data_IF_929655914271
#
_entry.id   IF_929655914271
#
_cell.length_a   1.000
_cell.length_b   1.000
_cell.length_c   1.000
_cell.angle_alpha   90.00
_cell.angle_beta   90.00
_cell.angle_gamma   90.00
#
_symmetry.space_group_name_H-M   'P 1'
#
loop_
_entity.id
_entity.type
_entity.pdbx_description
1 polymer ?
#
# COMPACT_ATOMS: atom_id res chain seq x y z
N UNK A 1 -10.92 -0.09 14.17
CA UNK A 1 -10.82 1.00 14.74
C UNK A 1 -9.34 1.94 13.84
N UNK A 2 -9.27 2.51 12.61
CA UNK A 2 -8.95 3.19 11.68
C UNK A 2 -8.03 4.39 12.56
N UNK A 3 -6.43 3.32 12.35
CA UNK A 3 -5.48 4.69 12.98
C UNK A 3 -4.79 5.76 11.43
N UNK A 4 -5.21 6.64 11.39
CA UNK A 4 -5.03 7.70 11.01
C UNK A 4 -3.58 8.37 11.61
N UNK A 5 -2.32 8.03 11.63
CA UNK A 5 -1.22 9.01 11.74
C UNK A 5 -0.95 9.97 10.88
N UNK A 6 -1.01 11.19 11.07
CA UNK A 6 0.08 12.18 10.53
C UNK A 6 0.89 12.74 11.10
N UNK A 7 2.08 12.59 10.27
CA UNK A 7 2.85 13.10 11.12
C UNK A 7 3.59 14.03 10.82
N UNK A 8 3.01 15.52 11.59
CA UNK A 8 3.58 16.31 11.09
C UNK A 8 4.66 17.32 12.47
N UNK A 9 6.05 17.30 11.43
CA UNK A 9 7.01 18.41 12.58
C UNK A 9 7.25 18.22 14.17
N UNK A 10 8.28 17.28 14.03
CA UNK A 10 9.03 16.86 15.64
C UNK A 10 9.65 18.47 16.22
N UNK A 11 9.15 19.12 16.96
CA UNK A 11 9.69 20.49 17.45
C UNK A 11 10.68 20.36 18.36
N UNK A 12 11.95 19.92 18.05
CA UNK A 12 12.87 19.53 19.16
C UNK A 12 14.30 20.67 18.36
N UNK A 13 14.93 21.40 19.02
CA UNK A 13 15.64 22.83 18.82
C UNK A 13 17.16 21.64 18.68
N UNK A 14 17.70 21.11 17.71
CA UNK A 14 19.12 21.28 17.31
C UNK A 14 18.81 21.67 15.59
N UNK A 15 20.63 22.24 15.12
CA UNK A 15 20.33 22.44 13.68
C UNK A 15 19.78 21.28 12.46
N UNK A 16 18.45 20.67 12.83
CA UNK A 16 18.06 19.88 11.68
C UNK A 16 17.64 20.68 10.56
N UNK A 17 18.33 20.65 9.11
CA UNK A 17 17.54 21.38 8.35
C UNK A 17 16.14 21.13 8.15
N UNK A 18 15.05 21.90 7.93
CA UNK A 18 14.10 21.75 8.08
C UNK A 18 13.61 20.62 7.01
N UNK A 19 13.19 19.71 6.84
CA UNK A 19 12.86 18.51 5.89
C UNK A 19 11.44 19.29 5.98
N UNK A 20 10.67 19.89 4.78
CA UNK A 20 9.92 20.27 3.80
C UNK A 20 8.92 19.30 3.63
N UNK A 21 9.02 18.12 4.17
CA UNK A 21 8.25 17.13 3.52
C UNK A 21 7.24 16.71 4.72
N UNK A 22 5.83 15.64 4.29
CA UNK A 22 4.50 15.52 5.15
C UNK A 22 4.48 14.16 4.70
N UNK A 23 3.91 13.43 5.90
CA UNK A 23 3.47 11.42 5.04
C UNK A 23 2.23 11.76 5.81
N UNK A 24 1.58 10.74 5.44
CA UNK A 24 0.53 9.87 5.88
C UNK A 24 0.66 8.76 5.33
N UNK A 25 -0.14 7.69 6.47
CA UNK A 25 -0.36 6.56 6.35
C UNK A 25 -1.44 6.30 6.80
N UNK A 26 -1.99 4.80 6.37
CA UNK A 26 -3.41 4.17 6.50
C UNK A 26 -2.93 2.71 6.39
N UNK A 27 -3.47 1.78 7.75
CA UNK A 27 -3.31 0.83 7.88
C UNK A 27 -4.69 0.06 8.16
N UNK A 28 -4.99 -0.57 7.27
CA UNK A 28 -6.34 -1.63 7.37
C UNK A 28 -5.78 -2.71 7.98
N UNK A 29 -7.13 -3.59 8.92
CA UNK A 29 -6.87 -4.35 9.89
C UNK A 29 -7.09 -5.55 9.30
N UNK A 30 -6.75 -5.89 7.72
CA UNK A 30 -7.49 -6.90 6.95
C UNK A 30 -5.82 -7.45 6.15
N UNK A 31 -5.48 -8.12 6.39
CA UNK A 31 -4.84 -9.12 5.66
C UNK A 31 -4.74 -9.99 4.88
N UNK A 32 -3.65 -11.04 4.22
CA UNK A 32 -3.79 -12.08 3.37
C UNK A 32 -4.31 -13.40 4.68
N UNK A 33 -4.46 -13.14 5.97
CA UNK A 33 -5.61 -13.97 6.25
C UNK A 33 -6.68 -14.28 6.36
N UNK A 34 -7.24 -12.67 5.69
CA UNK A 34 -8.33 -12.54 5.42
C UNK A 34 -9.17 -13.05 4.27
N UNK A 35 -8.06 -13.28 3.42
CA UNK A 35 -8.41 -14.06 1.84
C UNK A 35 -9.17 -14.77 2.24
N UNK A 36 -10.32 -15.38 0.98
CA UNK A 36 -11.10 -16.07 0.81
C UNK A 36 -10.32 -17.78 0.36
N UNK A 37 -11.07 -18.65 0.64
CA UNK A 37 -9.83 -19.84 0.42
C UNK A 37 -9.87 -20.36 -1.04
N UNK A 38 -10.86 -19.79 -1.87
CA UNK A 38 -10.59 -19.78 -3.27
C UNK A 38 -10.27 -19.02 -4.04
N UNK A 39 -9.45 -18.15 -2.69
CA UNK A 39 -8.70 -16.48 -3.66
C UNK A 39 -7.73 -16.17 -3.07
N UNK A 40 -6.54 -17.43 -2.74
CA UNK A 40 -5.45 -16.66 -2.13
C UNK A 40 -4.50 -15.84 -2.59
N UNK A 41 -4.27 -14.47 -1.49
CA UNK A 41 -2.98 -13.68 -2.53
C UNK A 41 -4.72 -12.18 -2.65
N UNK A 42 -5.80 -12.26 -2.67
CA UNK A 42 -6.87 -11.32 -2.59
C UNK A 42 -6.46 -10.14 -2.09
N UNK A 43 -6.25 -9.87 -1.00
CA UNK A 43 -5.65 -8.56 0.19
C UNK A 43 -4.48 -8.02 -0.77
N UNK A 44 -3.18 -8.89 -0.97
CA UNK A 44 -2.21 -8.44 -2.00
C UNK A 44 -2.34 -7.99 -3.12
N UNK A 45 -3.21 -8.43 -3.85
CA UNK A 45 -4.03 -8.00 -4.94
C UNK A 45 -4.92 -6.49 -5.09
N UNK A 46 -5.66 -6.70 -4.47
CA UNK A 46 -6.78 -5.44 -4.03
C UNK A 46 -5.18 -4.35 -3.53
N UNK A 47 -4.16 -4.72 -3.02
CA UNK A 47 -3.18 -3.24 -2.41
C UNK A 47 -2.59 -3.28 -3.72
N UNK A 48 -2.26 -3.94 -4.75
CA UNK A 48 -1.86 -2.79 -5.91
C UNK A 48 -3.26 -2.14 -6.86
N UNK A 49 -4.23 -2.61 -6.75
CA UNK A 49 -5.43 -2.31 -7.83
C UNK A 49 -5.72 -1.10 -6.48
N UNK A 50 -5.98 -0.33 -5.40
CA UNK A 50 -5.76 1.00 -4.86
C UNK A 50 -4.73 1.80 -5.76
N UNK A 51 -3.60 1.72 -6.28
CA UNK A 51 -3.08 2.64 -7.10
C UNK A 51 -2.95 2.49 -8.29
N UNK A 52 -4.03 1.92 -9.26
CA UNK A 52 -4.78 1.91 -10.69
C UNK A 52 -6.45 3.02 -10.65
N UNK A 53 -5.76 4.00 -9.98
CA UNK A 53 -6.94 4.89 -9.93
C UNK A 53 -8.17 4.87 -9.06
N UNK A 54 -9.19 6.10 -9.17
CA UNK A 54 -10.18 6.14 -8.94
C UNK A 54 -11.69 6.71 -9.08
N UNK A 55 -12.35 6.73 -8.36
CA UNK A 55 -13.91 8.05 -9.85
C UNK A 55 -13.61 9.04 -9.49
N UNK A 56 -12.86 9.41 -8.81
CA UNK A 56 -12.20 10.98 -8.96
C UNK A 56 -11.34 11.20 -9.71
N UNK A 57 -10.10 9.87 -9.48
CA UNK A 57 -8.75 10.53 -10.27
C UNK A 57 -8.94 9.14 -11.17
N UNK A 58 -9.23 8.87 -12.42
CA UNK A 58 -9.14 7.84 -13.19
C UNK A 58 -8.09 7.07 -13.86
N UNK A 59 -7.02 7.82 -13.95
CA UNK A 59 -6.19 7.44 -14.61
C UNK A 59 -4.79 6.92 -13.65
N UNK A 60 -4.64 5.43 -14.35
CA UNK A 60 -3.75 4.47 -13.20
C UNK A 60 -2.55 5.02 -12.47
N UNK A 61 -1.52 5.79 -13.53
CA UNK A 61 -0.30 6.37 -13.10
C UNK A 61 -0.70 7.88 -12.18
N UNK A 62 -2.30 8.53 -12.09
CA UNK A 62 -2.39 9.98 -12.14
C UNK A 62 -1.63 9.79 -10.47
N UNK A 63 -1.56 9.27 -9.43
CA UNK A 63 -1.34 9.26 -8.02
C UNK A 63 0.13 9.11 -7.85
N UNK A 64 1.00 8.30 -9.17
CA UNK A 64 2.21 7.72 -8.82
C UNK A 64 3.17 9.41 -9.79
N UNK A 65 2.33 9.36 -11.23
CA UNK A 65 3.06 10.75 -11.38
C UNK A 65 2.44 11.95 -10.65
N UNK A 66 1.65 11.60 -10.06
CA UNK A 66 1.67 13.46 -9.23
C UNK A 66 2.48 13.40 -7.92
N UNK A 67 2.77 12.66 -7.56
CA UNK A 67 3.83 12.32 -6.02
C UNK A 67 4.99 12.42 -6.69
N UNK A 68 5.65 11.89 -7.96
CA UNK A 68 6.86 12.38 -8.36
C UNK A 68 7.07 13.52 -8.61
N UNK A 69 6.65 14.46 -9.37
CA UNK A 69 6.19 15.91 -10.07
C UNK A 69 6.54 16.78 -8.32
N UNK A 70 6.09 16.31 -7.46
CA UNK A 70 5.72 16.99 -6.09
C UNK A 70 7.00 16.50 -5.08
N UNK A 71 7.87 15.80 -5.07
CA UNK A 71 9.01 15.46 -5.16
C UNK A 71 8.59 14.17 -4.22
N UNK A 72 7.18 13.63 -4.22
CA UNK A 72 6.69 12.65 -3.24
C UNK A 72 7.43 11.20 -4.00
N UNK A 73 6.92 10.41 -3.15
CA UNK A 73 6.52 8.73 -3.19
C UNK A 73 6.09 8.20 -2.47
N UNK A 74 5.37 7.01 -2.67
CA UNK A 74 4.65 5.80 -1.99
C UNK A 74 4.85 4.43 -2.09
N UNK A 75 4.43 4.07 -0.91
CA UNK A 75 4.49 2.69 -1.40
C UNK A 75 3.47 1.71 -0.48
N UNK A 76 3.21 0.30 -0.51
CA UNK A 76 2.30 -0.44 0.67
C UNK A 76 2.90 -1.54 0.70
N UNK A 77 2.22 -2.28 1.71
CA UNK A 77 2.46 -4.00 2.06
C UNK A 77 1.55 -5.18 2.64
N UNK A 78 1.31 -5.88 1.96
CA UNK A 78 0.20 -6.34 2.66
C UNK A 78 0.69 -7.90 3.83
N UNK A 79 0.77 -7.47 4.75
CA UNK A 79 1.36 -8.53 5.69
C UNK A 79 -0.10 -9.85 6.13
N UNK A 80 0.10 -10.70 7.42
CA UNK A 80 -0.74 -11.45 7.61
C UNK A 80 -2.48 -10.95 7.73
N UNK A 81 -1.90 -10.07 8.67
CA UNK A 81 -3.86 -9.19 9.26
C UNK A 81 -3.93 -7.79 8.95
N UNK A 82 -2.94 -7.12 8.32
CA UNK A 82 -2.80 -5.86 8.05
C UNK A 82 -2.56 -5.37 6.76
N UNK A 83 -2.97 -4.26 6.07
CA UNK A 83 -2.63 -4.04 4.66
C UNK A 83 -1.88 -2.67 5.02
N UNK A 84 -0.77 -2.09 4.95
CA UNK A 84 -0.83 -0.77 5.02
C UNK A 84 -0.33 0.18 3.56
N UNK A 85 -0.48 1.03 3.72
CA UNK A 85 -0.48 2.38 2.52
C UNK A 85 0.15 3.67 3.15
N UNK A 86 1.25 4.03 2.60
CA UNK A 86 1.59 5.28 3.17
C UNK A 86 2.25 6.23 1.74
N UNK A 87 2.35 7.44 2.13
CA UNK A 87 3.08 8.30 1.31
C UNK A 87 3.93 9.18 1.62
N UNK A 88 4.88 9.99 1.23
CA UNK A 88 5.59 11.39 1.86
C UNK A 88 5.13 12.41 0.48
N UNK A 89 5.56 13.47 0.76
CA UNK A 89 5.49 14.23 -0.44
C UNK A 89 6.04 15.58 0.30
N UNK A 90 6.23 17.07 -0.47
CA UNK A 90 6.34 18.00 0.02
C UNK A 90 5.09 18.53 0.72
N UNK A 91 5.50 19.41 2.25
CA UNK A 91 4.43 19.64 3.27
C UNK A 91 3.55 20.69 1.96
N UNK A 92 3.82 21.69 1.36
CA UNK A 92 2.94 22.39 0.36
C UNK A 92 1.81 21.72 -0.52
N UNK A 93 2.16 20.60 -0.92
CA UNK A 93 1.33 19.61 -1.37
C UNK A 93 0.26 18.43 -0.26
N UNK A 94 0.42 18.42 0.80
CA UNK A 94 -0.04 17.38 1.51
C UNK A 94 -1.66 17.46 1.46
N UNK A 95 -2.50 18.80 1.25
CA UNK A 95 -3.67 18.74 1.13
C UNK A 95 -4.31 17.75 0.10
N UNK A 96 -3.51 18.40 -1.30
CA UNK A 96 -3.92 17.56 -2.23
C UNK A 96 -3.33 16.60 -2.50
N UNK A 97 -2.07 16.03 -2.17
CA UNK A 97 -1.85 14.62 -2.00
C UNK A 97 -3.10 13.78 -1.30
N UNK A 98 -3.53 14.33 -0.30
CA UNK A 98 -4.22 13.51 1.21
C UNK A 98 -5.97 13.67 0.33
N UNK A 99 -6.57 13.97 -0.31
CA UNK A 99 -7.61 14.37 -1.56
C UNK A 99 -7.47 13.01 -2.22
N UNK A 100 -6.04 12.58 -3.14
CA UNK A 100 -6.19 11.80 -3.78
C UNK A 100 -6.00 10.34 -2.70
N UNK A 101 -4.75 10.31 -2.23
CA UNK A 101 -5.00 9.12 -1.27
C UNK A 101 -6.14 8.56 -0.59
N UNK A 102 -7.19 9.72 -0.35
CA UNK A 102 -8.18 9.03 0.35
C UNK A 102 -9.53 7.90 -0.75
N UNK A 103 -9.09 8.52 -2.29
CA UNK A 103 -10.06 7.73 -2.97
C UNK A 103 -9.62 6.59 -2.96
N UNK A 104 -8.42 5.90 -2.49
CA UNK A 104 -8.53 4.54 -2.72
C UNK A 104 -9.56 3.94 -1.81
N UNK A 105 -9.61 4.49 -0.70
CA UNK A 105 -10.51 3.74 0.51
C UNK A 105 -12.23 4.23 -0.08
N UNK A 106 -12.27 5.03 -0.68
CA UNK A 106 -13.82 6.02 -1.09
C UNK A 106 -14.37 4.91 -2.42
N UNK A 107 -13.46 5.19 -3.42
CA UNK A 107 -14.25 4.39 -4.51
C UNK A 107 -12.95 4.28 -5.07
N UNK A 108 -12.20 3.26 -5.49
CA UNK A 108 -11.33 2.73 -6.21
C UNK A 108 -12.01 2.39 -7.55
N UNK A 109 -11.56 2.01 -8.58
CA UNK A 109 -11.93 1.66 -10.17
C UNK A 109 -11.87 0.07 -9.89
N UNK A 110 -10.80 -0.57 -9.77
CA UNK A 110 -10.38 -1.81 -10.03
C UNK A 110 -10.79 -2.30 -11.36
N UNK A 111 -10.07 -1.62 -12.23
CA UNK A 111 -10.38 -2.07 -13.62
C UNK A 111 -10.03 -3.45 -14.12
N UNK A 112 -10.76 -4.26 -14.72
CA UNK A 112 -10.26 -5.53 -15.38
C UNK A 112 -8.95 -5.40 -16.19
N UNK A 113 -8.57 -4.41 -16.95
CA UNK A 113 -7.77 -4.55 -17.45
C UNK A 113 -6.65 -4.20 -16.91
N UNK A 114 -6.11 -3.65 -15.80
CA UNK A 114 -5.47 -3.19 -15.09
C UNK A 114 -5.40 -4.43 -14.10
N UNK A 115 -6.00 -4.92 -13.67
CA UNK A 115 -6.32 -5.94 -13.20
C UNK A 115 -5.61 -7.15 -13.24
N UNK A 116 -5.88 -8.10 -14.91
CA UNK A 116 -5.03 -8.15 -15.17
C UNK A 116 -3.47 -8.47 -15.85
N UNK A 117 -2.94 -6.94 -15.89
CA UNK A 117 -1.72 -6.66 -15.67
C UNK A 117 -0.70 -7.22 -14.33
N UNK A 118 -1.86 -6.34 -13.33
CA UNK A 118 -1.01 -6.24 -12.27
C UNK A 118 -1.06 -8.25 -11.46
N UNK A 119 -2.18 -9.11 -11.96
CA UNK A 119 -1.78 -10.49 -11.71
C UNK A 119 -0.53 -10.83 -12.01
N UNK A 120 -0.36 -10.43 -13.62
CA UNK A 120 1.25 -10.79 -13.80
C UNK A 120 2.65 -9.99 -12.73
N UNK A 121 1.96 -9.23 -12.69
CA UNK A 121 3.04 -8.49 -11.90
C UNK A 121 3.27 -9.25 -10.33
N UNK A 122 2.09 -9.34 -9.80
CA UNK A 122 2.51 -10.21 -8.63
C UNK A 122 2.95 -11.79 -8.62
N UNK A 123 2.75 -12.25 -9.52
CA UNK A 123 3.05 -13.45 -10.42
C UNK A 123 4.27 -13.63 -10.36
N UNK A 124 5.26 -12.09 -11.03
CA UNK A 124 6.23 -12.15 -10.92
C UNK A 124 7.21 -11.88 -9.35
N UNK A 125 6.82 -11.38 -8.70
CA UNK A 125 7.36 -11.20 -7.34
C UNK A 125 7.37 -12.07 -6.54
N UNK A 126 6.15 -13.00 -6.84
CA UNK A 126 6.07 -14.45 -6.06
C UNK A 126 7.40 -15.27 -6.28
N UNK A 127 7.42 -15.14 -8.04
CA UNK A 127 8.81 -16.05 -8.85
C UNK A 127 10.36 -15.94 -7.95
N UNK A 128 10.32 -14.02 -7.80
CA UNK A 128 11.39 -13.69 -7.26
C UNK A 128 11.47 -13.94 -5.73
N UNK A 129 10.90 -14.28 -4.86
CA UNK A 129 10.89 -14.16 -3.70
C UNK A 129 10.77 -16.09 -3.69
N UNK A 130 10.44 -17.24 -4.19
CA UNK A 130 10.73 -18.11 -4.42
C UNK A 130 11.92 -19.18 -3.67
N UNK A 131 13.24 -18.29 -3.58
CA UNK A 131 14.60 -18.70 -3.47
C UNK A 131 14.31 -17.92 -1.91
N UNK A 132 13.99 -16.83 -1.78
CA UNK A 132 14.27 -16.34 -0.80
C UNK A 132 13.62 -17.29 0.82
N UNK A 133 14.79 -17.25 1.80
CA UNK A 133 14.62 -18.59 2.65
C UNK A 133 13.61 -17.83 4.19
N UNK A 134 13.55 -16.68 4.38
CA UNK A 134 12.19 -16.06 4.80
C UNK A 134 11.41 -16.46 4.64
N UNK A 135 10.82 -16.07 3.30
CA UNK A 135 9.55 -16.78 2.57
C UNK A 135 9.42 -17.71 2.59
N UNK A 136 10.03 -19.13 2.52
CA UNK A 136 9.79 -19.76 2.36
C UNK A 136 9.66 -20.90 3.67
N UNK A 137 10.74 -20.39 4.63
CA UNK A 137 10.20 -20.27 6.21
C UNK A 137 9.07 -20.24 6.66
N UNK A 138 8.28 -19.22 6.24
CA UNK A 138 6.77 -18.28 6.55
C UNK A 138 6.08 -18.94 6.48
N UNK A 139 6.13 -19.83 4.64
CA UNK A 139 5.02 -20.36 4.34
C UNK A 139 5.11 -21.61 4.82
N UNK A 140 6.45 -22.83 5.16
CA UNK A 140 6.37 -23.66 6.08
C UNK A 140 5.57 -23.47 7.02
N UNK A 141 5.62 -22.87 8.19
CA UNK A 141 4.91 -22.88 9.26
C UNK A 141 3.59 -22.19 9.33
N UNK A 142 3.07 -21.40 8.18
CA UNK A 142 1.79 -21.51 8.03
C UNK A 142 1.04 -22.76 7.24
N UNK A 143 1.76 -23.69 6.48
CA UNK A 143 1.42 -25.16 6.20
C UNK A 143 1.58 -25.99 7.32
N UNK A 144 2.30 -25.86 8.43
CA UNK A 144 2.69 -26.92 9.29
C UNK A 144 2.25 -26.47 11.16
N UNK A 145 1.09 -25.65 11.01
CA UNK A 145 1.11 -24.24 12.22
C UNK A 145 -0.36 -25.65 12.32
N UNK A 146 -1.08 -25.49 13.72
CA UNK A 146 -2.13 -26.22 14.06
C UNK A 146 -3.40 -25.08 13.96
N UNK A 147 -4.44 -25.40 13.24
CA UNK A 147 -5.92 -24.94 13.04
C UNK A 147 -6.00 -24.25 13.74
N UNK A 148 -6.17 -22.41 13.48
CA UNK A 148 -6.68 -21.62 14.63
C UNK A 148 -5.15 -20.80 15.01
N UNK A 149 -3.95 -21.49 14.75
CA UNK A 149 -2.57 -20.35 15.19
C UNK A 149 -1.91 -19.71 14.02
#
# INVERSE_FOLDING_TARGET
MLMLEMMTSVKNKICIQRINSAAAAMCIGMGSFSDPIDVPGLAHILEHMLFMGSAEFPDENEYDSYLSKHGGSSNAYTEHERTCYYFQVKDEFLKETLKRYSQFFISPLVKPKALEREILAVDSEFYKDLQNDAHRLAQLRCHTAASGC
#
